data_IF_398796052708
#
_entry.id   IF_398796052708
#
_cell.length_a   1.000
_cell.length_b   1.000
_cell.length_c   1.000
_cell.angle_alpha   90.00
_cell.angle_beta   90.00
_cell.angle_gamma   90.00
#
_symmetry.space_group_name_H-M   'P 1'
#
loop_
_entity.id
_entity.type
_entity.pdbx_description
1 polymer ?
#
# COMPACT_ATOMS: atom_id res chain seq x y z
N UNK A 1 -5.73 -27.56 -12.40
CA UNK A 1 -5.40 -27.62 -13.86
C UNK A 1 -6.17 -26.54 -15.06
N UNK A 2 -5.77 -25.62 -15.41
CA UNK A 2 -5.74 -24.26 -16.39
C UNK A 2 -5.21 -25.20 -17.45
N UNK A 3 -7.10 -25.95 -18.37
CA UNK A 3 -6.87 -25.94 -19.29
C UNK A 3 -6.82 -24.60 -20.24
N UNK A 4 -4.88 -24.73 -20.63
CA UNK A 4 -4.70 -23.89 -21.76
C UNK A 4 -5.19 -23.44 -22.90
N UNK A 5 -5.46 -22.27 -22.68
CA UNK A 5 -6.41 -21.52 -23.74
C UNK A 5 -5.85 -21.75 -25.46
N UNK A 6 -6.47 -21.82 -26.58
CA UNK A 6 -5.53 -22.06 -27.61
C UNK A 6 -5.12 -20.52 -28.11
N UNK A 7 -3.85 -20.19 -28.78
CA UNK A 7 -3.41 -19.16 -29.03
C UNK A 7 -4.84 -18.32 -29.64
N UNK A 8 -5.39 -18.80 -30.36
CA UNK A 8 -6.33 -17.79 -31.00
C UNK A 8 -7.24 -17.46 -29.79
N UNK A 9 -7.72 -18.00 -29.11
CA UNK A 9 -8.66 -17.34 -27.77
C UNK A 9 -7.75 -16.80 -26.79
N UNK A 10 -6.37 -16.69 -27.13
CA UNK A 10 -5.16 -15.92 -26.18
C UNK A 10 -5.54 -14.32 -26.82
N UNK A 11 -5.00 -14.67 -28.36
CA UNK A 11 -4.88 -13.20 -28.87
C UNK A 11 -6.64 -12.40 -28.60
N UNK A 12 -7.53 -13.32 -28.96
CA UNK A 12 -9.24 -12.75 -28.67
C UNK A 12 -9.29 -12.39 -27.82
N UNK A 13 -8.83 -12.55 -26.45
CA UNK A 13 -9.43 -12.49 -24.55
C UNK A 13 -8.31 -11.20 -24.83
N UNK A 14 -6.91 -11.06 -25.50
CA UNK A 14 -5.90 -9.85 -25.05
C UNK A 14 -6.70 -8.39 -25.94
N UNK A 15 -7.17 -9.01 -27.31
CA UNK A 15 -7.71 -7.99 -27.99
C UNK A 15 -8.94 -7.26 -27.17
N UNK A 16 -9.90 -8.43 -26.39
CA UNK A 16 -11.58 -7.40 -25.76
C UNK A 16 -10.77 -6.71 -24.59
N UNK A 17 -10.01 -7.30 -23.86
CA UNK A 17 -9.56 -6.69 -22.89
C UNK A 17 -8.71 -5.37 -23.42
N UNK A 18 -8.10 -5.05 -24.30
CA UNK A 18 -7.51 -3.88 -25.05
C UNK A 18 -8.83 -2.92 -25.45
N UNK A 19 -9.39 -3.80 -26.35
CA UNK A 19 -10.80 -2.90 -26.40
C UNK A 19 -11.73 -2.28 -25.47
N UNK A 20 -11.69 -2.80 -24.37
CA UNK A 20 -12.76 -2.44 -22.83
C UNK A 20 -11.89 -2.03 -22.27
N UNK A 21 -10.84 -2.01 -22.39
CA UNK A 21 -9.71 -0.78 -21.42
C UNK A 21 -10.37 0.48 -22.37
N UNK A 22 -9.72 0.52 -23.34
CA UNK A 22 -10.01 1.64 -24.11
C UNK A 22 -10.91 2.53 -24.28
N UNK A 23 -12.21 1.76 -24.39
CA UNK A 23 -13.78 2.09 -24.61
C UNK A 23 -14.81 2.41 -23.73
N UNK A 24 -14.59 1.52 -22.73
CA UNK A 24 -15.22 1.43 -21.61
C UNK A 24 -16.87 0.63 -22.16
N UNK A 25 -16.87 0.15 -23.47
CA UNK A 25 -17.83 -0.63 -24.11
C UNK A 25 -17.55 -1.84 -24.28
N UNK A 26 -19.27 -2.87 -24.25
CA UNK A 26 -18.88 -4.30 -24.51
C UNK A 26 -18.47 -4.42 -25.59
N UNK A 27 -17.72 -5.25 -25.92
CA UNK A 27 -16.91 -5.25 -27.33
C UNK A 27 -17.37 -6.54 -28.25
N UNK A 28 -17.78 -6.27 -29.04
CA UNK A 28 -18.36 -6.91 -30.76
C UNK A 28 -17.70 -7.66 -31.03
N UNK A 29 -17.69 -8.70 -32.07
CA UNK A 29 -16.83 -9.39 -32.73
C UNK A 29 -16.86 -8.82 -34.12
N UNK A 30 -17.73 -7.96 -34.41
CA UNK A 30 -17.66 -7.23 -35.82
C UNK A 30 -16.31 -5.96 -35.37
N UNK A 31 -16.58 -5.14 -34.19
CA UNK A 31 -15.10 -4.19 -33.95
C UNK A 31 -14.25 -5.40 -33.96
N UNK A 32 -13.60 -6.32 -33.19
CA UNK A 32 -12.76 -6.79 -33.17
C UNK A 32 -11.82 -6.76 -34.86
N UNK A 33 -13.22 -7.98 -35.83
CA UNK A 33 -12.40 -8.28 -36.94
C UNK A 33 -12.00 -6.84 -37.80
N UNK A 34 -12.74 -5.64 -37.52
CA UNK A 34 -12.65 -4.55 -38.57
C UNK A 34 -11.44 -3.83 -37.76
N UNK A 35 -11.47 -3.76 -36.76
CA UNK A 35 -10.47 -2.55 -36.00
C UNK A 35 -8.66 -3.30 -36.04
N UNK A 36 -9.07 -4.57 -35.17
CA UNK A 36 -7.39 -5.67 -35.32
C UNK A 36 -7.42 -6.33 -36.99
N UNK A 37 -8.16 -6.13 -38.32
CA UNK A 37 -7.95 -6.18 -39.30
C UNK A 37 -7.37 -8.29 -38.79
N UNK A 38 -9.07 -8.87 -38.23
CA UNK A 38 -8.40 -10.46 -38.04
C UNK A 38 -8.55 -11.27 -39.17
N UNK A 39 -7.52 -12.14 -39.73
CA UNK A 39 -7.88 -12.62 -41.27
C UNK A 39 -9.15 -14.01 -40.79
N UNK A 40 -9.96 -13.92 -39.84
CA UNK A 40 -11.18 -14.79 -39.52
C UNK A 40 -12.76 -14.07 -39.67
N UNK A 41 -13.52 -14.46 -40.29
CA UNK A 41 -14.98 -14.33 -40.08
C UNK A 41 -15.43 -13.58 -38.78
N UNK A 42 -16.46 -12.57 -38.64
CA UNK A 42 -16.86 -12.50 -37.48
C UNK A 42 -17.86 -13.38 -36.66
N UNK A 43 -18.23 -14.46 -37.23
CA UNK A 43 -18.77 -15.81 -36.73
C UNK A 43 -18.07 -16.77 -35.96
N UNK A 44 -16.65 -16.29 -36.47
CA UNK A 44 -15.59 -17.11 -35.98
C UNK A 44 -15.03 -16.59 -34.96
N UNK A 45 -14.87 -15.19 -34.66
CA UNK A 45 -14.65 -14.39 -33.15
C UNK A 45 -16.14 -14.66 -32.60
N UNK A 46 -17.45 -14.58 -32.93
CA UNK A 46 -18.43 -15.23 -32.17
C UNK A 46 -18.56 -16.31 -31.33
N UNK A 47 -17.76 -16.89 -31.39
CA UNK A 47 -17.58 -18.48 -30.94
C UNK A 47 -16.57 -18.32 -30.15
N UNK A 48 -15.29 -17.86 -30.17
CA UNK A 48 -14.51 -18.23 -29.20
C UNK A 48 -14.92 -16.99 -28.51
N UNK A 49 -15.71 -15.95 -28.47
CA UNK A 49 -15.94 -14.87 -27.37
C UNK A 49 -17.07 -15.88 -26.78
N UNK A 50 -17.85 -16.40 -27.08
CA UNK A 50 -19.23 -18.03 -26.75
C UNK A 50 -17.85 -18.86 -25.26
N UNK A 51 -17.13 -19.30 -26.27
CA UNK A 51 -16.30 -20.14 -25.21
C UNK A 51 -15.50 -19.32 -24.24
N UNK A 52 -14.90 -18.11 -24.64
CA UNK A 52 -14.48 -17.66 -23.41
C UNK A 52 -15.34 -17.03 -22.36
N UNK A 53 -16.54 -16.77 -22.83
CA UNK A 53 -17.62 -16.84 -21.99
C UNK A 53 -18.06 -18.49 -20.80
N UNK A 54 -17.84 -19.18 -21.75
CA UNK A 54 -18.47 -20.48 -20.89
C UNK A 54 -17.43 -20.45 -20.09
N UNK A 55 -15.52 -20.53 -20.33
CA UNK A 55 -14.74 -20.40 -19.22
C UNK A 55 -14.49 -19.48 -17.86
N UNK A 56 -15.64 -18.34 -17.99
CA UNK A 56 -15.72 -17.57 -17.07
C UNK A 56 -14.83 -16.32 -17.34
N UNK A 57 -13.99 -15.93 -18.18
CA UNK A 57 -12.96 -15.11 -18.52
C UNK A 57 -13.71 -13.85 -19.32
N UNK A 58 -15.01 -13.72 -20.09
CA UNK A 58 -16.09 -13.11 -20.54
C UNK A 58 -17.05 -13.13 -19.80
N UNK A 59 -17.52 -11.98 -19.96
CA UNK A 59 -19.53 -11.96 -19.58
C UNK A 59 -19.99 -10.98 -20.13
N UNK A 60 -21.08 -11.08 -20.60
CA UNK A 60 -22.29 -10.13 -21.35
C UNK A 60 -23.48 -9.51 -20.15
N UNK A 61 -23.41 -8.21 -20.13
CA UNK A 61 -24.33 -7.10 -19.35
C UNK A 61 -25.92 -7.27 -19.54
N UNK A 62 -25.84 -7.88 -21.34
CA UNK A 62 -27.50 -7.83 -22.07
C UNK A 62 -27.10 -8.53 -23.13
N UNK A 63 -28.28 -9.77 -23.71
CA UNK A 63 -27.93 -10.46 -24.35
C UNK A 63 -27.85 -10.04 -25.78
N UNK A 64 -27.86 -8.72 -25.93
CA UNK A 64 -27.54 -8.25 -27.08
C UNK A 64 -26.54 -7.03 -27.06
N UNK A 65 -25.12 -7.02 -26.23
CA UNK A 65 -24.38 -6.35 -25.48
C UNK A 65 -23.24 -7.05 -26.45
N UNK A 66 -22.24 -6.76 -26.78
CA UNK A 66 -21.00 -7.26 -26.58
C UNK A 66 -20.42 -8.15 -25.65
N UNK A 67 -18.88 -8.51 -25.66
CA UNK A 67 -18.58 -9.07 -24.20
C UNK A 67 -17.74 -8.04 -23.18
N UNK A 68 -17.31 -8.28 -21.72
CA UNK A 68 -16.67 -7.46 -21.41
C UNK A 68 -15.99 -8.18 -20.48
N UNK A 69 -14.54 -8.16 -20.01
CA UNK A 69 -14.03 -9.21 -18.97
C UNK A 69 -14.20 -9.36 -17.85
N UNK A 70 -14.26 -10.35 -17.14
CA UNK A 70 -14.49 -10.85 -15.96
C UNK A 70 -12.78 -10.56 -14.77
N UNK A 71 -13.43 -10.92 -13.76
CA UNK A 71 -11.49 -10.32 -13.09
C UNK A 71 -10.51 -11.89 -13.13
N UNK A 72 -11.37 -13.05 -13.55
CA UNK A 72 -10.62 -13.87 -13.97
C UNK A 72 -10.15 -13.42 -15.51
N UNK A 73 -10.84 -12.85 -16.34
CA UNK A 73 -10.61 -12.42 -17.41
C UNK A 73 -9.17 -11.41 -17.76
N UNK A 74 -9.03 -10.82 -16.38
CA UNK A 74 -8.06 -9.67 -15.83
C UNK A 74 -7.04 -10.21 -16.02
N UNK A 75 -6.82 -11.37 -14.59
CA UNK A 75 -6.08 -11.80 -14.14
C UNK A 75 -5.42 -12.56 -15.25
N UNK A 76 -6.17 -13.68 -16.06
CA UNK A 76 -5.10 -14.56 -17.06
C UNK A 76 -4.55 -13.18 -17.73
N UNK A 77 -5.23 -12.31 -18.30
CA UNK A 77 -4.39 -11.11 -19.50
C UNK A 77 -3.29 -10.62 -18.19
N UNK A 78 -3.36 -10.25 -17.27
CA UNK A 78 -1.98 -9.72 -16.39
C UNK A 78 -0.95 -10.91 -16.16
N UNK A 79 -0.72 -12.20 -16.19
CA UNK A 79 -0.56 -12.72 -16.20
C UNK A 79 0.24 -13.80 -17.10
N UNK A 80 -0.52 -13.64 -18.21
CA UNK A 80 -0.14 -14.98 -19.27
C UNK A 80 -0.12 -13.74 -20.51
N UNK A 81 -0.65 -12.71 -20.95
CA UNK A 81 -0.44 -11.97 -22.31
C UNK A 81 -0.26 -10.43 -22.51
N UNK A 82 0.18 -10.38 -21.29
CA UNK A 82 0.82 -8.85 -21.09
C UNK A 82 1.79 -8.69 -21.48
N UNK A 83 2.34 -7.51 -22.43
CA UNK A 83 3.75 -7.65 -22.42
C UNK A 83 3.92 -6.57 -21.81
N UNK A 84 5.56 -6.98 -21.24
CA UNK A 84 6.33 -6.35 -20.41
C UNK A 84 6.60 -5.07 -20.81
N UNK A 85 6.15 -4.06 -20.30
CA UNK A 85 5.91 -2.82 -20.84
C UNK A 85 6.73 -2.06 -20.16
N UNK A 86 7.59 -1.07 -20.86
CA UNK A 86 8.68 -0.06 -19.39
C UNK A 86 8.11 1.36 -19.75
N UNK A 87 8.40 2.16 -18.76
CA UNK A 87 8.17 3.51 -19.53
C UNK A 87 9.20 4.02 -20.42
N UNK A 88 8.52 4.52 -21.31
CA UNK A 88 10.02 5.55 -22.24
C UNK A 88 11.33 5.91 -21.61
N UNK A 89 12.36 5.95 -22.45
CA UNK A 89 13.12 6.78 -21.98
C UNK A 89 13.16 8.58 -21.68
N UNK A 90 12.15 8.70 -22.37
CA UNK A 90 11.42 10.58 -21.71
C UNK A 90 10.82 10.52 -20.71
N UNK A 91 9.60 9.59 -20.51
CA UNK A 91 9.29 9.97 -19.47
C UNK A 91 10.15 9.37 -18.37
N UNK A 92 10.95 8.27 -18.14
CA UNK A 92 11.52 8.58 -17.36
C UNK A 92 12.89 8.96 -17.09
N UNK A 93 13.22 9.89 -17.84
CA UNK A 93 14.02 10.99 -17.59
C UNK A 93 13.15 12.37 -16.97
N UNK A 94 11.77 12.33 -17.70
CA UNK A 94 11.61 13.59 -16.89
C UNK A 94 10.89 13.51 -15.41
N UNK A 95 10.67 11.87 -14.93
CA UNK A 95 9.76 11.85 -13.63
C UNK A 95 11.38 11.58 -12.80
N UNK A 96 12.19 11.20 -13.18
CA UNK A 96 13.47 11.65 -12.77
C UNK A 96 14.26 12.89 -12.10
N UNK A 97 14.20 13.69 -13.31
CA UNK A 97 13.82 15.18 -12.99
C UNK A 97 13.22 15.79 -11.97
N UNK A 98 12.14 15.47 -11.71
CA UNK A 98 11.50 16.16 -10.95
C UNK A 98 11.92 15.54 -9.45
N UNK A 99 12.09 14.79 -9.58
CA UNK A 99 12.80 13.71 -8.12
C UNK A 99 14.05 14.56 -7.83
N UNK A 100 14.84 14.81 -8.65
CA UNK A 100 15.79 15.06 -8.03
C UNK A 100 16.09 16.80 -7.73
N UNK A 101 15.00 17.39 -8.21
CA UNK A 101 14.69 19.27 -7.92
C UNK A 101 14.30 19.23 -6.71
N UNK A 102 13.81 18.19 -6.14
CA UNK A 102 12.81 18.46 -4.65
C UNK A 102 14.30 17.64 -3.51
N UNK A 103 15.16 19.12 -3.01
CA UNK A 103 16.04 18.41 -2.29
C UNK A 103 15.37 18.03 -0.98
N UNK A 104 16.11 16.48 -0.44
CA UNK A 104 16.07 16.32 1.00
C UNK A 104 14.97 15.98 1.75
N UNK A 105 14.11 16.22 1.53
CA UNK A 105 12.79 16.08 2.63
C UNK A 105 12.01 14.54 1.98
N UNK A 106 11.83 13.52 3.16
CA UNK A 106 10.93 12.58 2.35
C UNK A 106 10.16 12.68 2.06
N UNK A 107 9.18 13.27 3.11
CA UNK A 107 7.54 13.82 2.65
C UNK A 107 7.49 14.69 1.48
N UNK A 108 8.18 15.24 0.82
CA UNK A 108 8.09 16.02 -0.47
C UNK A 108 8.52 14.32 -1.58
N UNK A 109 9.26 14.16 -1.46
CA UNK A 109 9.11 12.77 -2.10
C UNK A 109 8.00 11.52 -2.59
N UNK A 110 7.54 11.56 -1.29
CA UNK A 110 6.13 10.81 -1.25
C UNK A 110 5.36 11.68 -1.81
N UNK A 111 4.52 12.88 -1.79
CA UNK A 111 3.93 13.46 -2.15
C UNK A 111 3.93 13.79 -3.94
N UNK A 112 5.30 13.49 -4.58
CA UNK A 112 5.53 13.98 -5.80
C UNK A 112 5.19 12.23 -6.74
N UNK A 113 5.21 11.71 -5.96
CA UNK A 113 5.52 9.90 -5.63
C UNK A 113 4.33 9.66 -6.14
N UNK A 114 3.18 10.17 -5.22
CA UNK A 114 1.65 9.87 -5.06
C UNK A 114 1.11 10.86 -6.53
N UNK A 115 1.42 11.82 -6.92
CA UNK A 115 1.39 12.43 -7.78
C UNK A 115 1.40 12.26 -9.02
N UNK A 116 2.53 11.80 -9.33
CA UNK A 116 3.43 10.94 -10.62
C UNK A 116 2.37 9.63 -10.78
N UNK A 117 2.17 8.82 -9.69
CA UNK A 117 1.92 7.89 -9.70
C UNK A 117 0.16 8.17 -10.37
N UNK A 118 -0.75 8.66 -9.82
CA UNK A 118 -1.90 9.54 -10.24
C UNK A 118 -1.93 9.80 -11.33
N UNK A 119 -1.33 10.74 -12.27
CA UNK A 119 -1.32 11.90 -13.58
C UNK A 119 -0.96 10.46 -14.58
N UNK A 120 -0.09 9.77 -14.12
CA UNK A 120 0.83 8.51 -15.26
C UNK A 120 -0.38 7.15 -15.44
N UNK A 121 -1.02 7.15 -14.08
CA UNK A 121 -2.03 6.03 -14.66
C UNK A 121 -3.55 6.42 -14.66
N UNK A 122 -3.89 7.54 -14.32
CA UNK A 122 -4.99 7.82 -13.99
C UNK A 122 -5.31 7.17 -13.15
N UNK A 123 -5.37 6.71 -12.35
CA UNK A 123 -6.07 6.33 -11.43
C UNK A 123 -5.60 7.01 -9.34
N UNK A 124 -6.24 6.83 -8.72
CA UNK A 124 -5.97 7.02 -7.61
C UNK A 124 -4.04 6.62 -6.91
N UNK A 125 -3.75 7.23 -6.19
CA UNK A 125 -2.84 6.76 -5.51
C UNK A 125 -2.19 6.33 -4.66
N UNK A 126 -1.66 5.78 -3.61
CA UNK A 126 -1.36 6.00 -2.18
C UNK A 126 0.17 5.32 -2.36
N UNK A 127 0.92 5.66 -1.34
CA UNK A 127 1.92 6.02 -0.81
C UNK A 127 2.25 6.06 0.91
N UNK A 128 2.91 5.09 1.49
CA UNK A 128 3.23 4.76 2.85
C UNK A 128 4.35 5.44 2.94
N UNK A 129 4.64 6.19 4.36
CA UNK A 129 6.15 6.53 4.49
C UNK A 129 6.86 5.45 5.22
N UNK A 130 8.36 5.24 4.36
CA UNK A 130 8.99 4.19 4.80
C UNK A 130 8.96 4.11 6.18
N UNK A 131 9.25 2.88 6.76
CA UNK A 131 9.34 2.15 7.76
C UNK A 131 10.24 1.76 8.37
N UNK A 132 11.40 1.60 9.56
CA UNK A 132 11.96 0.69 9.81
C UNK A 132 11.83 -0.76 9.84
N UNK A 133 12.06 -1.30 9.02
CA UNK A 133 11.76 -2.85 8.33
C UNK A 133 11.53 -3.63 9.76
N UNK A 134 12.58 -3.47 11.05
CA UNK A 134 12.85 -3.84 12.17
C UNK A 134 11.29 -3.55 13.12
N UNK A 135 10.34 -4.70 13.45
CA UNK A 135 9.41 -3.96 14.85
C UNK A 135 9.83 -3.09 15.90
N UNK A 136 8.86 -2.43 16.04
CA UNK A 136 9.43 -1.22 16.66
C UNK A 136 10.12 -1.44 17.85
N UNK A 137 11.07 -1.44 18.04
CA UNK A 137 12.19 -2.13 19.51
C UNK A 137 12.30 -1.34 20.31
N UNK A 138 11.81 -1.10 21.56
CA UNK A 138 12.43 -0.19 22.89
C UNK A 138 13.73 -0.36 22.87
N UNK A 139 13.89 1.18 23.02
CA UNK A 139 15.75 1.12 24.06
C UNK A 139 15.35 1.97 24.79
N UNK A 140 14.98 2.65 25.52
CA UNK A 140 15.57 3.23 26.97
C UNK A 140 14.01 4.59 27.15
N UNK A 141 13.98 4.18 28.22
CA UNK A 141 12.63 5.60 29.30
C UNK A 141 13.98 6.42 29.90
N UNK A 142 13.18 7.39 29.77
CA UNK A 142 13.64 8.41 31.24
C UNK A 142 12.21 9.06 31.52
N UNK A 143 12.18 9.31 32.89
CA UNK A 143 11.34 9.67 33.65
C UNK A 143 11.91 11.00 34.09
N UNK A 144 11.33 12.61 34.07
CA UNK A 144 11.47 13.64 34.51
C UNK A 144 10.42 14.26 35.25
N UNK A 145 10.44 14.49 36.34
CA UNK A 145 9.88 15.17 37.53
C UNK A 145 9.50 17.03 36.83
N UNK A 146 8.60 17.12 36.13
CA UNK A 146 7.66 18.43 36.56
C UNK A 146 7.59 18.91 37.29
N UNK A 147 6.64 18.14 38.11
CA UNK A 147 5.83 18.66 39.33
C UNK A 147 5.77 17.62 40.23
N UNK A 148 5.46 17.36 41.80
CA UNK A 148 5.19 16.77 42.62
C UNK A 148 4.39 15.78 42.42
N UNK A 149 3.40 15.42 41.43
CA UNK A 149 2.43 14.73 41.27
C UNK A 149 2.88 14.25 39.63
N UNK A 150 3.66 15.46 38.80
CA UNK A 150 3.50 15.15 37.29
C UNK A 150 4.98 14.59 36.77
N UNK A 151 4.76 13.57 36.02
CA UNK A 151 6.42 13.62 35.43
C UNK A 151 6.02 13.45 33.80
N UNK A 152 7.38 13.52 33.31
CA UNK A 152 7.45 13.39 31.55
C UNK A 152 8.11 12.21 31.78
N UNK A 153 7.65 11.22 31.01
CA UNK A 153 8.25 10.13 30.57
C UNK A 153 8.51 10.26 28.47
N UNK A 154 9.71 10.00 28.27
CA UNK A 154 10.29 10.06 27.15
C UNK A 154 10.78 8.59 26.96
N UNK A 155 10.20 8.01 25.96
CA UNK A 155 10.08 6.87 25.35
C UNK A 155 11.15 6.71 23.74
N UNK A 156 12.62 6.27 24.01
CA UNK A 156 13.70 5.98 23.06
C UNK A 156 12.98 4.90 22.31
N UNK A 157 13.15 4.52 20.95
CA UNK A 157 12.92 3.57 20.03
C UNK A 157 14.04 3.58 19.14
N UNK A 158 14.11 2.27 18.55
CA UNK A 158 15.56 2.43 17.81
C UNK A 158 15.33 3.06 16.59
N UNK A 159 15.92 3.32 15.56
CA UNK A 159 15.37 4.19 14.25
C UNK A 159 15.23 5.89 15.00
N UNK A 160 15.75 6.00 16.47
CA UNK A 160 15.96 7.35 16.62
C UNK A 160 14.70 7.94 16.62
N UNK A 161 13.48 7.18 16.92
CA UNK A 161 12.36 7.66 16.87
C UNK A 161 11.95 8.05 18.96
N UNK A 162 11.69 9.01 19.01
CA UNK A 162 11.38 9.67 20.23
C UNK A 162 9.59 10.05 20.28
N UNK A 163 8.96 9.36 21.60
CA UNK A 163 7.68 9.70 21.70
C UNK A 163 7.88 10.45 23.60
N UNK A 164 7.00 11.15 23.94
CA UNK A 164 7.13 11.82 25.42
C UNK A 164 5.51 11.84 25.51
N UNK A 165 5.21 11.54 26.77
CA UNK A 165 3.97 11.68 27.21
C UNK A 165 3.79 12.28 29.18
N UNK A 166 3.04 13.31 29.14
CA UNK A 166 3.41 13.76 31.11
C UNK A 166 2.32 12.94 31.56
N UNK A 167 2.46 12.27 32.59
CA UNK A 167 1.69 11.31 33.23
C UNK A 167 1.69 11.95 34.77
N UNK A 168 0.28 11.25 34.99
CA UNK A 168 -0.06 12.17 36.87
C UNK A 168 0.56 10.80 37.55
N UNK A 169 1.44 11.87 39.26
CA UNK A 169 1.09 10.13 39.65
C UNK A 169 0.18 10.15 41.02
N UNK A 170 0.43 9.00 41.59
CA UNK A 170 -0.49 8.99 42.81
C UNK A 170 -0.09 9.68 44.06
N UNK A 171 1.40 8.94 43.88
CA UNK A 171 2.51 9.50 45.22
C UNK A 171 3.53 10.02 44.74
N UNK A 172 4.16 11.05 45.18
CA UNK A 172 5.16 12.32 45.25
C UNK A 172 6.83 11.32 44.84
N UNK A 173 7.23 10.92 43.74
CA UNK A 173 8.39 10.35 43.74
C UNK A 173 9.43 11.69 43.82
N UNK A 174 10.68 11.01 44.25
CA UNK A 174 11.85 11.84 44.45
C UNK A 174 12.69 11.66 42.61
N UNK A 175 13.78 12.22 41.98
CA UNK A 175 14.02 11.86 40.94
C UNK A 175 15.22 11.40 40.94
N UNK A 176 15.41 10.76 41.98
CA UNK A 176 16.09 9.59 42.01
C UNK A 176 15.81 8.54 42.26
N UNK A 177 14.34 8.34 42.53
CA UNK A 177 13.50 7.23 42.43
C UNK A 177 13.47 6.98 40.88
N UNK A 178 12.59 8.26 40.15
CA UNK A 178 12.43 8.11 39.03
C UNK A 178 13.12 7.85 37.88
N UNK A 179 14.73 7.95 38.30
CA UNK A 179 15.82 7.75 37.51
C UNK A 179 16.45 6.33 37.04
N UNK A 180 15.88 5.45 38.26
CA UNK A 180 16.24 3.78 39.48
C UNK A 180 14.99 3.28 38.37
N UNK A 181 13.71 4.05 38.53
CA UNK A 181 12.60 2.53 37.74
C UNK A 181 12.84 3.06 36.32
N UNK A 182 13.37 3.86 35.61
CA UNK A 182 13.66 4.23 34.31
C UNK A 182 14.88 3.47 34.11
N UNK A 183 15.67 2.90 34.31
CA UNK A 183 16.95 2.74 34.35
C UNK A 183 17.19 0.97 34.18
N UNK A 184 15.65 0.38 35.56
CA UNK A 184 15.88 -0.65 35.50
C UNK A 184 14.83 -1.41 34.59
N UNK A 185 14.09 -0.46 33.87
CA UNK A 185 13.42 -0.58 33.36
C UNK A 185 13.80 -0.55 31.51
N UNK A 186 14.89 0.20 31.28
CA UNK A 186 15.12 0.19 30.16
C UNK A 186 16.35 -1.36 29.98
N UNK A 187 17.09 -1.18 30.82
CA UNK A 187 17.82 -2.75 30.76
C UNK A 187 16.65 -3.86 30.93
N UNK A 188 16.20 -3.96 31.37
CA UNK A 188 15.25 -4.98 31.30
C UNK A 188 14.65 -5.47 29.62
N UNK A 189 13.89 -4.36 29.43
CA UNK A 189 12.68 -4.27 27.88
C UNK A 189 14.12 -3.92 26.92
N UNK A 190 15.32 -3.59 26.90
CA UNK A 190 16.16 -3.09 25.58
C UNK A 190 16.37 -4.51 24.78
N UNK A 191 15.99 -3.65 23.45
CA UNK A 191 15.60 -4.33 22.21
C UNK A 191 14.37 -5.21 22.09
N UNK A 192 13.65 -4.86 23.12
CA UNK A 192 11.96 -6.24 22.80
C UNK A 192 11.12 -5.21 22.04
N UNK A 193 10.30 -6.46 21.42
CA UNK A 193 9.52 -5.76 20.65
C UNK A 193 7.96 -5.61 20.89
N UNK A 194 6.77 -5.54 20.51
CA UNK A 194 5.75 -5.17 21.25
C UNK A 194 5.68 -6.48 21.65
N UNK A 195 5.05 -7.72 21.09
CA UNK A 195 4.75 -8.92 21.30
C UNK A 195 5.79 -9.49 22.33
N UNK A 196 7.27 -9.31 22.31
CA UNK A 196 7.98 -9.45 23.68
C UNK A 196 7.77 -8.72 24.44
N UNK A 197 7.17 -7.64 24.55
CA UNK A 197 6.44 -7.08 26.20
C UNK A 197 5.00 -7.13 26.48
N UNK A 198 4.41 -7.52 25.53
CA UNK A 198 3.18 -8.18 25.95
C UNK A 198 3.27 -9.39 26.47
N UNK A 199 4.28 -10.83 25.82
CA UNK A 199 4.96 -11.93 26.81
C UNK A 199 5.33 -11.59 28.49
N UNK A 200 5.93 -10.94 28.42
CA UNK A 200 6.57 -10.44 29.46
C UNK A 200 5.48 -10.40 30.34
N UNK A 201 4.07 -9.34 30.53
CA UNK A 201 3.32 -8.93 31.33
C UNK A 201 2.31 -10.38 31.44
N UNK A 202 2.05 -11.15 30.42
CA UNK A 202 0.96 -12.28 30.33
C UNK A 202 1.79 -13.43 31.21
N UNK A 203 3.22 -13.61 31.83
CA UNK A 203 3.98 -14.33 32.33
C UNK A 203 3.57 -14.37 33.80
N UNK A 204 3.26 -15.97 34.67
CA UNK A 204 3.06 -15.59 35.72
C UNK A 204 3.83 -14.40 36.69
N UNK A 205 3.63 -13.85 37.77
CA UNK A 205 4.27 -13.03 38.54
C UNK A 205 5.56 -14.05 38.94
N UNK A 206 5.58 -15.12 39.55
CA UNK A 206 6.14 -15.88 40.25
C UNK A 206 7.69 -16.09 38.81
N UNK A 207 7.65 -16.46 38.00
CA UNK A 207 8.01 -16.83 36.60
C UNK A 207 8.97 -15.45 35.50
N UNK A 208 8.39 -14.03 36.64
CA UNK A 208 8.88 -13.34 35.81
C UNK A 208 10.46 -12.40 36.59
N UNK A 209 11.78 -12.65 35.49
CA UNK A 209 13.25 -12.33 35.77
C UNK A 209 13.19 -11.42 36.71
N UNK A 210 12.11 -10.38 36.69
CA UNK A 210 12.34 -9.50 37.28
C UNK A 210 11.16 -9.24 38.46
N UNK A 211 11.33 -8.71 39.50
CA UNK A 211 9.76 -8.36 40.13
C UNK A 211 10.28 -6.96 40.26
N UNK A 212 8.80 -6.57 39.38
CA UNK A 212 8.60 -5.03 39.14
C UNK A 212 7.24 -4.49 40.51
N UNK A 213 7.57 -3.55 40.65
CA UNK A 213 7.10 -2.73 41.56
C UNK A 213 5.81 -2.02 40.88
N UNK A 214 4.63 -1.74 42.20
CA UNK A 214 3.26 -1.32 41.24
C UNK A 214 3.56 -0.12 40.06
N UNK A 215 4.78 0.46 40.48
CA UNK A 215 4.94 1.80 39.94
C UNK A 215 5.55 1.27 38.18
N UNK A 216 6.61 0.72 38.03
CA UNK A 216 7.35 -0.11 37.14
C UNK A 216 6.34 -0.88 36.47
N UNK A 217 5.44 -1.42 36.87
CA UNK A 217 4.35 -1.92 35.93
C UNK A 217 3.23 -0.92 35.08
N UNK A 218 3.28 0.13 35.83
CA UNK A 218 2.37 0.86 35.36
C UNK A 218 2.82 1.44 34.06
N UNK A 219 4.67 1.52 34.19
CA UNK A 219 5.20 2.59 33.40
C UNK A 219 5.35 1.04 32.33
N UNK A 220 5.57 -0.12 32.41
CA UNK A 220 5.55 -1.45 31.24
C UNK A 220 4.47 -0.78 30.43
N UNK A 221 3.06 -0.73 31.23
CA UNK A 221 1.54 -0.76 30.79
C UNK A 221 1.93 0.51 29.64
N UNK A 222 2.20 1.60 30.29
CA UNK A 222 2.51 2.71 29.11
C UNK A 222 3.21 2.57 28.16
N UNK A 223 4.29 2.05 28.19
CA UNK A 223 5.22 1.52 27.23
C UNK A 223 4.80 0.90 25.99
N UNK A 224 4.05 -0.21 26.82
CA UNK A 224 3.11 -0.97 25.47
C UNK A 224 2.18 0.01 24.73
N UNK A 225 1.60 0.91 25.34
CA UNK A 225 -0.02 1.67 24.69
C UNK A 225 0.95 2.46 24.10
N UNK A 226 2.42 3.15 23.94
CA UNK A 226 2.53 4.06 23.19
C UNK A 226 3.69 3.41 22.47
N UNK A 227 4.00 2.15 22.06
CA UNK A 227 3.92 1.04 20.89
C UNK A 227 2.84 0.59 20.19
N UNK A 228 2.25 0.12 20.70
CA UNK A 228 0.51 -0.14 20.15
C UNK A 228 0.33 1.30 19.05
N UNK A 229 -0.27 3.01 20.27
CA UNK A 229 -0.58 3.45 19.29
C UNK A 229 0.50 3.92 18.20
N UNK A 230 1.23 4.12 18.14
CA UNK A 230 2.85 4.11 17.48
C UNK A 230 2.58 2.79 16.24
N UNK A 231 2.54 1.64 16.64
CA UNK A 231 2.25 0.87 15.79
C UNK A 231 1.06 0.73 14.34
N UNK A 232 -0.53 1.41 15.57
CA UNK A 232 -1.52 1.81 14.88
C UNK A 232 -1.36 3.29 13.89
N UNK A 233 -0.59 4.38 14.30
CA UNK A 233 -0.82 5.90 13.45
C UNK A 233 0.46 5.07 12.84
N UNK A 234 1.36 4.53 12.80
CA UNK A 234 2.00 4.09 11.61
C UNK A 234 1.26 3.32 10.63
N UNK A 235 -0.24 2.74 10.84
CA UNK A 235 -0.69 1.86 9.82
C UNK A 235 -1.68 2.35 9.14
N UNK A 236 -2.32 3.95 9.81
CA UNK A 236 -3.09 4.75 9.18
C UNK A 236 -2.56 6.03 8.04
N UNK A 237 -1.41 6.41 8.19
CA UNK A 237 -0.47 6.97 7.09
C UNK A 237 -0.14 6.71 5.66
N UNK A 238 -1.74 6.89 5.23
CA UNK A 238 -1.62 6.59 3.52
C UNK A 238 -1.77 7.96 2.98
N UNK A 239 -0.71 8.72 2.51
CA UNK A 239 -0.83 9.81 1.50
C UNK A 239 -1.23 9.20 0.02
N UNK A 240 -2.45 9.70 -0.08
CA UNK A 240 -3.56 9.60 -1.29
C UNK A 240 -3.62 10.91 -2.19
N UNK A 241 -3.30 10.73 -3.49
CA UNK A 241 -3.51 11.74 -4.77
C UNK A 241 -4.16 11.14 -5.54
N UNK A 242 -4.85 12.02 -7.10
CA UNK A 242 -5.27 11.29 -8.29
C UNK A 242 -6.90 11.13 -7.73
N UNK A 243 -7.49 11.47 -7.08
CA UNK A 243 -9.13 10.91 -7.10
C UNK A 243 -9.68 11.61 -7.56
N UNK A 244 -9.05 12.99 -8.47
CA UNK A 244 -9.79 13.41 -9.70
C UNK A 244 -9.71 12.93 -10.68
N UNK A 245 -8.29 12.43 -10.99
CA UNK A 245 -8.17 11.83 -12.03
C UNK A 245 -8.72 10.24 -12.16
N UNK A 246 -9.01 9.89 -10.92
CA UNK A 246 -9.62 8.46 -10.78
C UNK A 246 -11.24 8.45 -11.12
N UNK A 247 -11.48 9.70 -10.57
CA UNK A 247 -13.00 10.66 -11.41
C UNK A 247 -13.09 10.70 -12.00
N UNK A 248 -11.93 11.03 -13.15
CA UNK A 248 -12.11 11.26 -14.77
C UNK A 248 -12.76 10.50 -15.53
N UNK A 249 -12.68 8.78 -14.98
CA UNK A 249 -12.77 8.01 -15.28
C UNK A 249 -14.67 7.44 -15.78
N UNK A 250 -14.64 6.67 -16.57
CA UNK A 250 -16.53 6.59 -17.50
C UNK A 250 -17.28 5.76 -16.40
N UNK A 251 -16.28 5.00 -15.29
CA UNK A 251 -16.81 4.50 -14.57
C UNK A 251 -18.07 5.46 -13.06
N UNK A 252 -17.01 7.09 -13.51
CA UNK A 252 -17.34 7.44 -12.56
C UNK A 252 -18.38 8.31 -12.82
N UNK A 253 -18.36 8.85 -13.88
CA UNK A 253 -19.80 9.79 -14.41
C UNK A 253 -20.79 8.83 -14.85
N UNK A 254 -21.57 9.79 -14.49
CA UNK A 254 -23.27 9.54 -14.25
C UNK A 254 -23.76 9.35 -16.16
N UNK A 255 -24.23 8.11 -16.73
CA UNK A 255 -24.78 7.93 -17.92
C UNK A 255 -26.06 8.51 -17.23
N UNK A 256 -27.05 8.64 -18.95
CA UNK A 256 -28.13 9.38 -19.03
C UNK A 256 -28.88 8.40 -18.47
N UNK A 257 -29.20 7.53 -18.15
CA UNK A 257 -30.12 6.99 -17.30
C UNK A 257 -30.18 6.81 -15.68
N UNK A 258 -31.11 6.78 -15.67
CA UNK A 258 -31.67 6.89 -13.81
C UNK A 258 -30.89 6.11 -13.05
N UNK A 259 -30.59 5.11 -13.31
CA UNK A 259 -30.10 3.66 -12.51
C UNK A 259 -28.89 3.61 -12.77
N UNK A 260 -28.22 4.13 -13.71
CA UNK A 260 -26.41 4.34 -13.94
C UNK A 260 -25.95 5.49 -13.09
N UNK A 261 -26.70 6.80 -12.98
CA UNK A 261 -26.12 7.67 -11.91
C UNK A 261 -26.39 7.24 -10.63
N UNK A 262 -27.18 6.45 -10.44
CA UNK A 262 -27.13 6.47 -8.60
C UNK A 262 -26.14 5.21 -8.23
N UNK A 263 -25.63 4.39 -9.40
CA UNK A 263 -24.67 3.39 -9.16
C UNK A 263 -23.15 4.30 -9.56
N UNK A 264 -22.80 4.84 -9.95
CA UNK A 264 -22.19 6.18 -10.07
C UNK A 264 -21.84 6.77 -8.75
N UNK A 265 -22.93 7.31 -8.32
CA UNK A 265 -22.56 7.83 -6.77
C UNK A 265 -22.61 7.22 -5.81
N UNK A 266 -22.56 5.89 -5.99
CA UNK A 266 -22.48 5.21 -4.63
C UNK A 266 -21.11 4.63 -4.95
N UNK A 267 -20.30 4.26 -6.18
CA UNK A 267 -18.95 4.22 -6.48
C UNK A 267 -17.89 5.52 -6.18
N UNK A 268 -18.62 6.40 -6.44
CA UNK A 268 -18.02 7.72 -6.05
C UNK A 268 -17.40 7.44 -4.67
N UNK A 269 -19.14 7.21 -3.89
CA UNK A 269 -18.90 7.44 -2.17
C UNK A 269 -17.90 6.44 -1.58
N UNK A 270 -17.97 5.16 -2.07
CA UNK A 270 -16.66 4.01 -1.84
C UNK A 270 -15.07 4.31 -2.26
N UNK A 271 -15.00 4.84 -3.32
CA UNK A 271 -13.78 5.11 -3.77
C UNK A 271 -13.31 6.59 -2.52
N UNK A 272 -14.31 7.71 -2.23
CA UNK A 272 -13.97 8.49 -1.34
C UNK A 272 -14.31 7.53 0.21
N UNK A 273 -14.38 6.93 0.25
CA UNK A 273 -14.64 6.38 1.74
C UNK A 273 -13.05 5.37 2.17
N UNK A 274 -12.78 4.94 0.74
CA UNK A 274 -11.48 4.00 0.98
C UNK A 274 -10.18 4.73 0.72
N UNK A 275 -10.26 5.86 0.37
CA UNK A 275 -8.89 6.56 0.05
C UNK A 275 -8.80 7.64 1.24
N UNK A 276 -10.14 8.04 1.74
CA UNK A 276 -10.46 8.82 3.10
C UNK A 276 -9.85 8.24 4.29
N UNK A 277 -10.37 7.06 4.14
CA UNK A 277 -10.20 6.22 5.81
C UNK A 277 -9.21 5.15 5.65
N UNK A 278 -8.50 4.83 4.72
CA UNK A 278 -7.62 3.28 4.33
C UNK A 278 -8.33 2.44 4.47
N UNK A 279 -9.62 2.46 4.61
CA UNK A 279 -10.61 1.00 4.83
C UNK A 279 -10.14 -0.04 3.34
N UNK A 280 -10.16 -0.89 3.86
CA UNK A 280 -10.03 -2.13 2.85
C UNK A 280 -8.46 -2.18 2.04
N UNK A 281 -7.38 -1.06 2.36
CA UNK A 281 -5.87 -1.42 2.25
C UNK A 281 -5.38 -1.79 3.23
N UNK A 282 -5.81 -1.69 4.74
CA UNK A 282 -4.89 -2.50 5.43
C UNK A 282 -4.54 -3.37 5.83
N UNK A 283 -5.48 -4.40 5.21
CA UNK A 283 -4.72 -5.99 5.36
C UNK A 283 -3.45 -6.15 3.71
N UNK A 284 -3.84 -5.05 3.21
CA UNK A 284 -2.52 -5.18 1.60
C UNK A 284 -1.30 -5.00 1.93
N UNK A 285 -1.39 -3.80 2.66
CA UNK A 285 0.15 -3.30 2.84
C UNK A 285 1.30 -4.17 3.85
N UNK A 286 1.08 -4.74 4.26
CA UNK A 286 1.72 -5.75 5.45
C UNK A 286 1.65 -7.15 4.15
N UNK A 287 1.03 -7.74 3.65
CA UNK A 287 1.29 -8.23 1.94
C UNK A 287 2.28 -7.97 0.91
N UNK A 288 1.85 -6.84 0.93
CA UNK A 288 3.08 -5.85 -0.20
C UNK A 288 4.40 -5.58 -0.08
N UNK A 289 4.17 -5.38 2.02
CA UNK A 289 5.33 -5.29 2.28
C UNK A 289 6.49 -6.55 2.26
N UNK A 290 5.60 -7.90 2.36
CA UNK A 290 6.48 -9.13 2.51
C UNK A 290 6.98 -9.29 1.31
N UNK A 291 6.33 -9.16 -0.23
CA UNK A 291 6.68 -9.69 -1.60
C UNK A 291 7.28 -8.59 -1.98
N UNK A 292 8.28 -9.50 -2.91
CA UNK A 292 9.35 -9.06 -3.65
C UNK A 292 8.38 -8.48 -4.97
N UNK A 293 8.68 -7.38 -5.83
CA UNK A 293 8.26 -6.70 -7.06
C UNK A 293 6.73 -6.47 -6.88
N UNK A 294 6.04 -6.21 -7.95
CA UNK A 294 4.69 -5.23 -7.95
C UNK A 294 3.49 -6.49 -7.74
N UNK A 295 2.80 -6.51 -7.11
CA UNK A 295 1.55 -6.85 -6.97
C UNK A 295 0.49 -6.60 -7.75
N UNK A 296 -0.66 -7.45 -8.11
CA UNK A 296 -1.68 -6.88 -8.50
C UNK A 296 -2.61 -7.42 -7.71
N UNK A 297 -4.05 -6.89 -7.54
CA UNK A 297 -5.20 -7.29 -6.90
C UNK A 297 -6.53 -7.01 -7.69
N UNK A 298 -7.11 -7.74 -8.08
CA UNK A 298 -8.00 -7.47 -9.37
C UNK A 298 -9.46 -8.32 -8.63
N UNK A 299 -10.41 -6.95 -8.70
CA UNK A 299 -11.56 -7.17 -8.13
C UNK A 299 -12.00 -8.03 -7.20
N UNK A 300 -12.88 -9.19 -7.63
CA UNK A 300 -13.06 -9.88 -6.41
C UNK A 300 -11.98 -10.46 -5.74
N UNK A 301 -10.74 -10.53 -6.17
CA UNK A 301 -9.74 -11.12 -5.04
C UNK A 301 -9.62 -10.12 -3.51
N UNK A 302 -10.01 -8.48 -3.82
CA UNK A 302 -10.00 -8.53 -2.27
C UNK A 302 -10.53 -8.89 -1.48
N UNK A 303 -10.40 -9.01 -0.32
CA UNK A 303 -10.81 -9.46 1.07
C UNK A 303 -11.85 -8.52 1.23
N UNK A 304 -11.95 -7.10 1.18
CA UNK A 304 -13.11 -6.56 1.67
C UNK A 304 -14.10 -6.44 0.79
N UNK A 305 -15.30 -6.28 0.70
CA UNK A 305 -16.37 -6.04 -0.05
C UNK A 305 -16.30 -4.99 -0.76
N UNK A 306 -15.67 -4.00 0.08
CA UNK A 306 -15.63 -2.54 -0.40
C UNK A 306 -14.98 -2.17 -1.58
N UNK A 307 -13.74 -3.27 -1.67
CA UNK A 307 -12.82 -3.01 -2.70
C UNK A 307 -13.05 -4.45 -3.91
N UNK A 308 -14.03 -5.10 -3.83
CA UNK A 308 -14.64 -5.62 -4.84
C UNK A 308 -14.75 -4.98 -6.74
N UNK A 309 -14.97 -4.28 -6.33
CA UNK A 309 -15.12 -3.16 -7.50
C UNK A 309 -13.81 -2.50 -8.14
N UNK A 310 -12.58 -2.46 -7.21
CA UNK A 310 -11.32 -1.91 -7.39
C UNK A 310 -10.21 -3.07 -7.64
N UNK A 311 -9.63 -2.94 -8.37
CA UNK A 311 -8.16 -3.29 -8.56
C UNK A 311 -7.13 -2.46 -8.12
N UNK A 312 -5.99 -2.72 -7.50
CA UNK A 312 -4.74 -2.51 -6.31
C UNK A 312 -3.58 -2.95 -7.17
N UNK A 313 -2.84 -2.08 -7.46
CA UNK A 313 -1.21 -2.35 -7.87
C UNK A 313 -0.26 -2.03 -6.75
N UNK A 314 0.26 -2.45 -5.97
CA UNK A 314 1.31 -2.17 -5.00
C UNK A 314 2.17 -2.55 -5.10
N UNK A 315 3.83 -2.03 -4.75
CA UNK A 315 5.11 -2.40 -4.94
C UNK A 315 5.51 -1.88 -3.47
N UNK A 316 6.38 -2.62 -2.42
CA UNK A 316 6.93 -2.36 -1.75
C UNK A 316 8.32 -1.22 -2.41
N UNK A 317 8.99 -0.65 -1.93
CA UNK A 317 9.98 0.59 -2.15
C UNK A 317 10.60 0.62 -0.46
N UNK A 318 11.86 1.32 -0.96
CA UNK A 318 12.63 1.30 0.62
C UNK A 318 14.28 0.67 -0.03
N UNK A 319 14.86 0.51 1.52
CA UNK A 319 16.37 -0.19 1.62
C UNK A 319 16.07 -1.75 2.01
N UNK A 320 16.68 -2.56 1.98
CA UNK A 320 16.33 -3.57 2.43
C UNK A 320 17.06 -3.88 3.46
N UNK A 321 16.49 -4.71 4.41
CA UNK A 321 16.64 -4.87 6.20
C UNK A 321 16.29 -3.47 7.09
N UNK A 322 16.47 -2.42 6.34
CA UNK A 322 16.63 -0.82 7.35
C UNK A 322 15.18 -0.19 7.25
N UNK A 323 14.86 0.10 5.67
CA UNK A 323 13.44 0.95 5.87
C UNK A 323 12.19 0.88 5.18
N UNK A 324 11.12 0.10 4.78
CA UNK A 324 10.62 -0.01 3.77
C UNK A 324 9.10 0.41 3.86
N UNK A 325 8.25 1.06 2.62
CA UNK A 325 6.99 1.36 2.73
C UNK A 325 6.78 0.60 0.87
N UNK A 326 5.09 1.31 1.13
CA UNK A 326 4.54 0.87 -0.10
C UNK A 326 4.04 1.53 -0.73
N UNK A 327 3.66 1.80 -1.97
CA UNK A 327 3.36 2.31 -2.84
C UNK A 327 2.94 1.82 -4.03
N UNK A 328 1.78 2.99 -4.74
CA UNK A 328 0.79 2.24 -5.67
C UNK A 328 -0.23 3.10 -6.21
N UNK A 329 -1.24 2.15 -6.86
CA UNK A 329 -2.28 2.91 -7.05
C UNK A 329 -3.63 1.76 -7.38
N UNK A 330 -4.72 2.57 -7.09
CA UNK A 330 -6.20 2.05 -6.72
C UNK A 330 -7.18 2.41 -8.24
N UNK A 331 -7.41 1.89 -8.59
CA UNK A 331 -8.53 1.84 -9.69
C UNK A 331 -9.81 1.36 -10.30
N UNK A 332 -10.86 1.65 -10.90
CA UNK A 332 -11.87 0.38 -11.46
C UNK A 332 -10.61 -1.03 -11.82
N UNK A 333 -11.62 -2.05 -11.97
CA UNK A 333 -11.13 -3.38 -12.57
C UNK A 333 -10.85 -2.89 -13.73
N UNK A 334 -11.38 -2.00 -14.40
CA UNK A 334 -11.03 -1.65 -16.11
C UNK A 334 -9.46 -0.97 -16.21
N UNK A 335 -8.53 -0.87 -15.35
CA UNK A 335 -7.20 -0.37 -15.47
C UNK A 335 -6.32 -0.90 -16.58
N UNK A 336 -5.94 0.27 -16.92
CA UNK A 336 -4.54 0.00 -18.02
C UNK A 336 -3.28 -0.87 -17.03
N UNK A 337 -3.29 -1.83 -17.05
CA UNK A 337 -2.34 -3.08 -16.10
C UNK A 337 -0.85 -2.17 -16.81
N UNK A 338 -0.58 -3.24 -18.19
CA UNK A 338 0.78 -2.84 -18.41
C UNK A 338 0.93 -1.24 -18.12
N UNK A 339 0.16 -0.22 -18.03
CA UNK A 339 0.87 1.24 -17.99
C UNK A 339 1.12 1.07 -16.29
N UNK A 340 0.11 0.63 -15.50
CA UNK A 340 -0.13 1.04 -13.99
C UNK A 340 0.95 -0.09 -13.41
N UNK A 341 1.58 -1.03 -13.37
CA UNK A 341 2.66 -2.43 -13.35
C UNK A 341 4.05 -0.80 -13.85
N UNK A 342 4.40 -0.61 -15.20
CA UNK A 342 5.34 -0.47 -15.26
C UNK A 342 5.82 1.04 -14.61
N UNK A 343 4.71 2.02 -14.07
CA UNK A 343 4.30 2.88 -13.58
C UNK A 343 5.28 2.81 -12.21
N UNK A 344 4.14 2.19 -11.73
CA UNK A 344 4.28 1.71 -10.11
C UNK A 344 5.67 0.62 -9.59
N UNK A 345 6.55 0.09 -10.98
CA UNK A 345 7.40 -0.86 -10.82
C UNK A 345 8.64 0.49 -11.13
N UNK A 346 8.69 1.29 -11.71
CA UNK A 346 9.83 2.25 -11.43
C UNK A 346 9.73 3.64 -10.44
N UNK A 347 8.69 3.68 -10.09
CA UNK A 347 8.65 4.73 -8.96
C UNK A 347 9.11 4.10 -8.04
N UNK A 348 8.78 2.62 -7.87
CA UNK A 348 9.49 2.13 -5.98
C UNK A 348 10.48 1.44 -6.57
N UNK A 349 11.53 1.42 -7.91
CA UNK A 349 12.54 1.45 -7.75
C UNK A 349 13.61 3.03 -7.47
N UNK A 350 13.22 3.83 -8.31
CA UNK A 350 13.27 5.16 -7.88
C UNK A 350 13.62 5.68 -6.10
N UNK A 351 12.41 5.78 -5.82
CA UNK A 351 11.99 6.12 -4.66
C UNK A 351 13.58 4.79 -3.83
N UNK A 352 13.40 3.36 -4.02
CA UNK A 352 14.22 3.07 -3.19
C UNK A 352 16.01 3.45 -3.40
N UNK A 353 16.61 3.55 -4.81
CA UNK A 353 17.29 4.47 -4.94
C UNK A 353 17.59 5.37 -3.99
N UNK A 354 17.06 6.49 -4.08
CA UNK A 354 16.70 7.73 -3.42
C UNK A 354 17.41 7.62 -1.68
N UNK A 355 16.69 6.85 -1.16
CA UNK A 355 16.38 6.38 0.08
C UNK A 355 17.96 6.15 0.38
N UNK A 356 18.38 4.86 -0.77
CA UNK A 356 19.69 4.15 -0.06
C UNK A 356 20.87 5.29 -0.14
N UNK A 357 20.69 6.59 -1.40
CA UNK A 357 21.70 7.93 -1.17
C UNK A 357 21.42 8.09 0.09
N UNK A 358 20.34 8.76 0.84
CA UNK A 358 19.78 8.76 2.21
C UNK A 358 20.70 8.41 3.11
N UNK A 359 20.41 6.90 3.23
CA UNK A 359 20.69 6.52 4.66
C UNK A 359 22.60 6.20 4.57
N UNK A 360 22.77 6.02 3.23
CA UNK A 360 24.41 5.82 2.86
C UNK A 360 25.07 7.24 3.06
N UNK A 361 24.09 8.22 3.14
CA UNK A 361 24.97 9.94 3.25
C UNK A 361 25.10 9.89 4.33
N UNK A 362 24.14 9.60 5.80
CA UNK A 362 23.76 10.03 7.09
C UNK A 362 24.88 8.62 8.28
N UNK A 363 25.25 7.08 7.25
CA UNK A 363 26.12 6.11 7.69
C UNK A 363 27.59 6.87 7.88
N UNK A 364 27.86 8.11 6.75
CA UNK A 364 29.28 8.40 6.57
C UNK A 364 29.12 9.35 7.26
N UNK A 365 28.76 10.30 8.07
CA UNK A 365 28.38 11.16 8.95
C UNK A 365 28.72 10.75 10.45
N UNK A 366 28.62 9.38 10.93
CA UNK A 366 28.55 9.50 11.79
C UNK A 366 30.37 9.27 12.38
N UNK A 367 30.34 9.98 13.66
CA UNK A 367 32.04 10.17 14.04
C UNK A 367 32.60 8.56 14.61
N UNK A 368 33.82 8.14 13.74
CA UNK A 368 33.81 6.52 14.01
C UNK A 368 34.12 7.02 15.86
N UNK A 369 33.61 6.38 16.46
CA UNK A 369 33.93 6.30 17.99
C UNK A 369 35.42 5.78 18.23
N UNK A 370 36.23 5.20 17.83
CA UNK A 370 37.83 4.93 17.96
C UNK A 370 38.93 5.96 17.05
N UNK A 371 38.05 7.33 17.44
CA UNK A 371 39.24 8.10 17.01
C UNK A 371 39.32 8.79 18.25
#
# INVERSE_FOLDING_TARGET
>A
MSAGLTERRQVILKLVIQEFVETATPVASETLVRKYRLNVSSATVRNELAALEELGYLTHLHTSAGRVPTDAGYRFFVENLMERTTLSPAEQRTIRHQFYQVRGELDQWIQLAGAVLARTTQNASLVTPPRVAERLRFRSLELIGIHELMVLAVFVFHGGIVKQQTIALDTARSQEELRRSAARLSDYLADQTLSGIEDLLTRDPGQQPLQLSEFERSMLELILRAMQLFEEQAREQIYSDGLLEMLSQPEFIPALARDDAERAVQRLRRALEILKSGRGLGPLIPQALASDGVQVIIGGENSADEMREYSVVLARYGVENAVAGVLGVIGPTRMAYPRSISTVRYISSLMSNLLAELYNAESRDQPNPDQ
#
